data_IF_861503971729
#
_entry.id   IF_861503971729
#
_cell.length_a   1.000
_cell.length_b   1.000
_cell.length_c   1.000
_cell.angle_alpha   90.00
_cell.angle_beta   90.00
_cell.angle_gamma   90.00
#
_symmetry.space_group_name_H-M   'P 1'
#
loop_
_entity.id
_entity.type
_entity.pdbx_description
1 polymer ?
#
# COMPACT_ATOMS: atom_id res chain seq x y z
N UNK A 1 31.69 -3.08 44.31
CA UNK A 1 32.27 -2.38 43.49
C UNK A 1 32.41 -3.55 42.55
N UNK A 2 32.03 -2.98 41.06
CA UNK A 2 31.84 -3.78 40.40
C UNK A 2 32.69 -4.53 39.68
N UNK A 3 32.70 -5.66 39.13
CA UNK A 3 33.81 -6.32 38.15
C UNK A 3 33.01 -6.02 36.59
N UNK A 4 33.97 -5.62 35.69
CA UNK A 4 34.55 -4.86 34.60
C UNK A 4 34.36 -6.20 33.78
N UNK A 5 33.80 -6.61 32.98
CA UNK A 5 33.23 -7.75 31.83
C UNK A 5 34.27 -7.75 30.88
N UNK A 6 34.62 -8.61 30.29
CA UNK A 6 35.76 -8.86 29.07
C UNK A 6 34.26 -8.62 27.69
N UNK A 7 34.94 -7.73 26.63
CA UNK A 7 34.07 -7.79 25.80
C UNK A 7 34.99 -9.31 24.49
N UNK A 8 34.33 -10.16 24.59
CA UNK A 8 34.54 -11.29 23.51
C UNK A 8 34.65 -10.45 21.87
N UNK A 9 35.87 -10.89 21.34
CA UNK A 9 36.06 -10.59 20.25
C UNK A 9 35.68 -11.86 19.25
N UNK A 10 34.31 -11.78 18.93
CA UNK A 10 34.54 -12.79 17.36
C UNK A 10 35.13 -12.71 16.35
N UNK A 11 36.17 -13.88 16.02
CA UNK A 11 36.96 -13.88 14.85
C UNK A 11 36.16 -14.51 14.74
N UNK A 12 35.30 -14.08 12.87
CA UNK A 12 35.30 -15.01 11.47
C UNK A 12 36.68 -15.82 11.00
N UNK A 13 36.80 -16.66 11.57
CA UNK A 13 38.14 -16.99 10.44
C UNK A 13 37.31 -17.68 8.91
N UNK A 14 37.80 -16.86 7.98
CA UNK A 14 37.22 -17.56 6.55
C UNK A 14 38.45 -18.21 6.30
N UNK A 15 38.34 -19.42 5.80
CA UNK A 15 39.41 -20.30 4.98
C UNK A 15 40.10 -20.24 3.70
N UNK A 16 41.06 -19.22 3.74
CA UNK A 16 41.98 -19.38 2.35
C UNK A 16 43.07 -20.99 2.66
N UNK A 17 42.80 -21.93 1.81
CA UNK A 17 43.39 -23.12 0.85
C UNK A 17 44.33 -22.78 0.18
N UNK A 18 45.65 -22.35 0.45
CA UNK A 18 46.77 -22.52 -0.65
C UNK A 18 47.79 -22.58 -0.01
N UNK A 19 48.71 -22.94 -0.13
CA UNK A 19 50.37 -23.43 0.11
C UNK A 19 51.56 -22.43 0.16
N UNK A 20 51.52 -21.00 0.20
CA UNK A 20 52.19 -19.85 0.35
C UNK A 20 52.40 -19.08 1.59
N UNK A 21 53.34 -19.17 2.47
CA UNK A 21 53.56 -18.66 3.17
C UNK A 21 53.53 -17.18 2.84
N UNK A 22 52.41 -16.60 3.71
CA UNK A 22 51.88 -14.89 3.72
C UNK A 22 53.47 -14.01 4.08
N UNK A 23 53.71 -13.22 3.46
CA UNK A 23 55.00 -12.62 3.95
C UNK A 23 54.76 -12.09 4.44
N UNK A 24 55.81 -11.80 5.79
CA UNK A 24 55.47 -10.97 7.35
C UNK A 24 54.96 -9.25 6.99
N UNK A 25 55.22 -8.70 5.80
CA UNK A 25 55.32 -7.70 5.32
C UNK A 25 53.71 -7.65 5.35
N UNK A 26 53.32 -8.46 4.63
CA UNK A 26 52.06 -8.59 3.97
C UNK A 26 50.91 -8.52 5.71
N UNK A 27 51.28 -9.56 6.00
CA UNK A 27 50.46 -9.58 7.70
C UNK A 27 50.43 -8.31 8.43
N UNK A 28 51.72 -7.08 8.58
CA UNK A 28 52.30 -6.16 8.83
C UNK A 28 51.35 -5.02 8.33
N UNK A 29 51.02 -5.19 6.66
CA UNK A 29 49.93 -4.42 6.25
C UNK A 29 48.51 -5.22 6.13
N UNK A 30 48.05 -5.61 6.35
CA UNK A 30 46.59 -6.53 7.28
C UNK A 30 46.02 -5.73 8.42
N UNK A 31 47.25 -5.66 9.49
CA UNK A 31 47.26 -5.32 11.00
C UNK A 31 47.31 -3.73 10.73
N UNK A 32 48.16 -3.24 9.88
CA UNK A 32 48.27 -1.31 9.62
C UNK A 32 47.10 -1.10 9.15
N UNK A 33 46.46 -1.91 8.29
CA UNK A 33 44.95 -1.44 7.78
C UNK A 33 44.55 -1.44 8.69
N UNK A 34 43.99 -0.33 9.78
CA UNK A 34 43.07 -0.01 10.45
C UNK A 34 41.77 0.55 9.18
N UNK A 35 40.93 -0.50 8.95
CA UNK A 35 39.53 -0.16 7.79
C UNK A 35 38.94 1.13 9.17
N UNK A 36 39.28 2.44 8.99
CA UNK A 36 38.35 3.46 9.69
C UNK A 36 37.28 2.96 9.09
N UNK A 37 36.64 2.18 9.79
CA UNK A 37 34.56 2.00 9.83
C UNK A 37 34.51 3.38 9.97
N UNK A 38 34.27 4.00 9.21
CA UNK A 38 33.10 5.58 10.09
C UNK A 38 32.21 5.09 10.60
N UNK A 39 32.22 6.29 11.59
CA UNK A 39 31.18 6.14 12.50
C UNK A 39 29.98 5.97 11.92
N UNK A 40 29.05 4.54 12.44
CA UNK A 40 27.60 4.29 11.80
C UNK A 40 26.42 5.14 11.64
N UNK A 41 25.93 5.29 10.56
CA UNK A 41 24.88 6.95 10.16
C UNK A 41 23.71 6.45 10.90
N UNK A 42 23.00 6.99 11.62
CA UNK A 42 21.93 6.40 12.11
C UNK A 42 20.83 6.20 10.34
N UNK A 43 19.61 5.83 10.48
CA UNK A 43 19.25 5.76 9.76
C UNK A 43 18.41 7.06 9.31
N UNK A 44 17.87 7.62 7.88
CA UNK A 44 16.40 8.58 7.84
C UNK A 44 16.21 8.37 6.12
N UNK A 45 14.81 9.06 6.00
CA UNK A 45 14.07 9.41 4.98
C UNK A 45 14.59 10.37 3.97
N UNK A 46 15.24 9.78 2.66
CA UNK A 46 14.96 11.10 1.52
C UNK A 46 13.97 11.44 1.15
N UNK A 47 12.85 10.52 1.26
CA UNK A 47 11.53 10.77 0.43
C UNK A 47 10.86 9.82 0.89
N UNK A 48 9.79 10.45 1.72
CA UNK A 48 8.92 10.01 2.31
C UNK A 48 7.85 9.03 1.83
N UNK A 49 6.97 7.98 1.98
CA UNK A 49 5.70 7.46 1.75
C UNK A 49 4.21 8.76 1.36
N UNK A 50 4.11 8.61 0.01
CA UNK A 50 2.63 9.73 -0.23
C UNK A 50 1.81 9.35 0.07
N UNK A 51 0.80 9.74 1.13
CA UNK A 51 -0.43 9.38 1.29
C UNK A 51 -1.61 9.12 0.10
N UNK A 52 -2.35 8.06 -0.05
CA UNK A 52 -2.97 7.30 -1.28
C UNK A 52 -4.21 7.03 -0.56
N UNK A 53 -5.03 6.64 -1.98
CA UNK A 53 -6.71 6.52 -1.58
C UNK A 53 -6.57 5.19 -2.00
N UNK A 54 -7.58 4.62 -1.04
CA UNK A 54 -8.07 3.27 -1.61
C UNK A 54 -9.22 3.18 -2.85
N UNK A 55 -8.61 2.41 -3.70
CA UNK A 55 -9.45 2.20 -5.25
C UNK A 55 -10.33 0.46 -4.59
N UNK A 56 -11.05 -0.19 -4.46
CA UNK A 56 -11.38 -1.07 -3.86
C UNK A 56 -11.12 -2.16 -5.16
N UNK A 57 -10.54 -3.38 -4.22
CA UNK A 57 -10.00 -4.64 -5.69
C UNK A 57 -8.58 -3.95 -6.01
N UNK A 58 -7.62 -3.03 -6.08
CA UNK A 58 -7.16 -2.85 -6.86
C UNK A 58 -5.73 -3.18 -5.67
N UNK A 59 -4.41 -2.94 -6.54
CA UNK A 59 -2.82 -2.78 -5.71
C UNK A 59 -2.92 -1.39 -4.89
N UNK A 60 -2.06 -1.60 -3.95
CA UNK A 60 -1.64 0.39 -3.31
C UNK A 60 -0.01 0.05 -3.07
N UNK A 61 0.37 0.62 -3.75
CA UNK A 61 2.14 0.44 -3.43
C UNK A 61 2.51 1.71 -2.54
N UNK A 62 3.13 1.62 -1.55
CA UNK A 62 3.83 2.80 -0.39
C UNK A 62 5.78 2.83 -0.95
N UNK A 63 6.10 3.81 -1.01
CA UNK A 63 7.33 3.91 -0.91
C UNK A 63 8.38 4.39 -0.20
N UNK A 64 9.64 4.36 -0.17
CA UNK A 64 10.01 5.47 1.11
C UNK A 64 11.85 4.89 0.74
N UNK A 65 12.58 6.03 0.65
CA UNK A 65 13.57 6.13 -0.38
C UNK A 65 14.78 6.31 1.44
N UNK A 66 15.58 5.55 1.28
CA UNK A 66 16.30 5.84 2.40
C UNK A 66 17.76 6.01 2.66
N UNK A 67 18.39 6.32 4.09
CA UNK A 67 20.16 6.25 4.07
C UNK A 67 20.59 6.02 4.85
N UNK A 68 21.84 5.78 5.32
CA UNK A 68 22.22 5.27 6.73
C UNK A 68 23.38 4.34 6.28
N UNK A 69 23.76 3.97 7.40
CA UNK A 69 24.95 2.75 7.70
C UNK A 69 24.09 1.38 7.65
N UNK A 70 24.54 0.73 6.51
CA UNK A 70 24.47 -1.02 6.22
C UNK A 70 24.65 -1.51 8.02
N UNK A 71 24.28 -2.89 8.05
CA UNK A 71 22.50 -3.22 7.45
C UNK A 71 21.38 -2.52 7.83
N UNK A 72 20.76 -1.79 6.91
CA UNK A 72 19.46 -1.51 7.29
C UNK A 72 18.38 -2.24 7.56
N UNK A 73 17.41 -2.50 8.32
CA UNK A 73 16.17 -3.32 8.68
C UNK A 73 14.86 -2.26 8.39
N UNK A 74 14.17 -2.92 7.39
CA UNK A 74 13.33 -2.31 7.26
C UNK A 74 11.67 -2.83 7.98
N UNK A 75 10.90 -2.17 8.52
CA UNK A 75 9.63 -2.58 8.69
C UNK A 75 8.13 -1.73 9.25
N UNK A 76 7.62 -2.21 8.49
CA UNK A 76 6.09 -1.68 8.05
C UNK A 76 5.14 -2.36 9.46
N UNK A 77 4.41 -1.11 9.80
CA UNK A 77 3.00 -1.30 10.82
C UNK A 77 1.96 -0.84 10.58
N UNK A 78 0.74 -1.12 10.65
CA UNK A 78 -0.46 -1.01 10.68
C UNK A 78 -0.81 -0.25 12.14
N UNK A 79 -1.15 1.08 12.69
CA UNK A 79 -1.10 1.18 13.71
C UNK A 79 0.36 0.56 14.67
N UNK A 80 -0.02 -0.26 16.08
CA UNK A 80 0.74 -0.54 16.64
C UNK A 80 1.47 -1.59 16.02
N UNK A 81 0.48 -2.39 15.29
CA UNK A 81 1.00 -3.73 14.78
C UNK A 81 1.70 -4.00 13.52
N UNK A 82 3.04 -4.29 13.93
CA UNK A 82 4.10 -5.14 12.97
C UNK A 82 3.21 -5.88 11.52
N UNK A 83 3.72 -5.72 10.30
CA UNK A 83 3.11 -6.29 9.41
C UNK A 83 4.09 -7.64 9.04
N UNK A 84 3.41 -8.29 8.44
CA UNK A 84 4.35 -9.56 7.95
C UNK A 84 4.12 -10.11 6.77
N UNK A 85 5.15 -10.15 5.89
CA UNK A 85 5.08 -10.45 4.07
C UNK A 85 3.77 -11.78 3.84
N UNK A 86 3.08 -11.83 3.28
CA UNK A 86 2.00 -12.64 2.78
C UNK A 86 1.19 -12.50 1.56
N UNK A 87 0.06 -13.28 1.48
CA UNK A 87 -0.48 -13.16 0.21
C UNK A 87 -1.13 -11.58 -0.10
N UNK A 88 -1.68 -11.20 0.92
CA UNK A 88 -2.58 -9.77 0.96
C UNK A 88 -1.46 -8.36 0.98
N UNK A 89 0.02 -8.64 1.19
CA UNK A 89 0.80 -7.98 1.26
C UNK A 89 1.93 -8.26 1.25
N UNK A 90 2.90 -7.64 -0.12
CA UNK A 90 4.26 -7.49 0.02
C UNK A 90 5.34 -6.47 0.72
N UNK A 91 6.19 -7.25 1.47
CA UNK A 91 7.41 -5.57 1.89
C UNK A 91 8.47 -6.70 1.28
N UNK A 92 8.88 -5.58 0.89
CA UNK A 92 10.47 -5.76 0.45
C UNK A 92 11.42 -4.29 0.32
N UNK A 93 12.73 -4.61 0.66
CA UNK A 93 13.69 -3.54 0.77
C UNK A 93 15.11 -3.98 -0.22
N UNK A 94 15.04 -3.00 -1.50
CA UNK A 94 15.90 -2.99 -2.39
C UNK A 94 16.25 -1.84 -3.17
N UNK A 95 17.68 -1.66 -3.08
CA UNK A 95 18.80 -0.22 -3.21
C UNK A 95 18.03 0.88 -2.79
N UNK A 96 18.44 0.45 -1.04
CA UNK A 96 17.55 2.02 -0.34
C UNK A 96 15.99 2.22 -0.41
N UNK A 97 14.90 1.68 -1.09
CA UNK A 97 13.89 2.09 -1.38
C UNK A 97 13.26 0.65 -0.40
N UNK A 98 12.58 1.21 0.58
CA UNK A 98 11.35 0.53 1.47
C UNK A 98 10.37 0.49 0.55
N UNK A 99 9.51 -1.02 0.04
CA UNK A 99 8.35 -0.76 -0.55
C UNK A 99 7.60 -1.80 0.27
N UNK A 100 5.73 -1.09 0.68
CA UNK A 100 4.89 -1.43 0.96
C UNK A 100 3.94 -2.27 -0.22
N UNK A 101 3.78 -3.04 -0.71
CA UNK A 101 2.39 -3.45 -1.61
C UNK A 101 1.39 -4.26 -0.81
N UNK A 102 -0.02 -3.35 -0.62
CA UNK A 102 -1.08 -3.84 -0.20
C UNK A 102 -2.06 -4.70 -1.43
N UNK A 103 -2.51 -6.03 -1.56
CA UNK A 103 -2.89 -6.24 -2.61
C UNK A 103 -4.65 -6.74 -2.50
N UNK A 104 -4.87 -6.01 -3.69
CA UNK A 104 -6.60 -6.27 -3.52
C UNK A 104 -7.56 -5.50 -2.31
N UNK A 105 -7.18 -3.88 -1.95
CA UNK A 105 -7.64 -3.64 -1.06
C UNK A 105 -8.98 -2.99 -1.03
N UNK A 106 -9.50 -2.47 0.19
CA UNK A 106 -10.87 -2.31 0.59
C UNK A 106 -10.64 -1.60 1.80
N UNK A 107 -12.33 -1.15 1.83
CA UNK A 107 -12.15 0.05 2.82
C UNK A 107 -11.62 -0.17 4.38
N UNK A 108 -11.72 -1.72 4.66
CA UNK A 108 -11.26 -2.40 5.81
C UNK A 108 -9.18 -2.01 5.73
N UNK A 109 -8.67 -1.79 4.83
CA UNK A 109 -7.25 -1.36 4.63
C UNK A 109 -7.33 0.25 5.37
N UNK A 110 -8.07 1.01 5.12
CA UNK A 110 -7.45 2.69 5.74
C UNK A 110 -6.92 2.31 7.18
N UNK A 111 -6.56 3.77 7.00
CA UNK A 111 -6.07 4.21 8.39
C UNK A 111 -4.61 4.14 8.38
N UNK A 112 -3.85 4.40 9.68
CA UNK A 112 -2.94 4.66 9.56
C UNK A 112 -1.60 3.50 9.41
N UNK A 113 -0.37 4.02 8.46
CA UNK A 113 0.58 3.14 8.27
C UNK A 113 1.97 3.96 8.92
N UNK A 114 3.12 3.08 9.39
CA UNK A 114 4.45 3.57 9.85
C UNK A 114 5.51 2.51 9.36
N UNK A 115 6.24 3.31 8.28
CA UNK A 115 7.95 2.76 7.80
C UNK A 115 8.89 3.31 9.00
N UNK A 116 9.28 2.04 9.19
CA UNK A 116 10.22 2.12 9.89
C UNK A 116 11.73 1.68 10.15
N UNK A 117 13.29 2.03 9.79
CA UNK A 117 13.88 1.95 9.66
C UNK A 117 14.96 1.69 10.55
N UNK A 118 15.67 0.66 10.50
CA UNK A 118 16.90 0.43 12.12
C UNK A 118 18.33 0.18 11.62
N UNK A 119 19.13 0.45 12.09
CA UNK A 119 20.85 -0.34 12.61
C UNK A 119 21.26 -0.43 13.25
N UNK A 120 22.36 -0.27 13.39
CA UNK A 120 23.07 -0.37 14.96
C UNK A 120 23.39 1.27 15.59
N UNK A 121 23.25 2.20 15.20
CA UNK A 121 23.77 3.46 15.49
C UNK A 121 22.07 4.23 15.73
N UNK A 122 20.90 3.67 15.54
CA UNK A 122 19.37 4.01 15.79
C UNK A 122 18.35 3.51 14.27
N UNK A 123 17.10 4.42 14.94
CA UNK A 123 15.91 4.15 14.25
C UNK A 123 15.58 4.92 13.83
N UNK A 124 14.61 5.26 12.83
CA UNK A 124 13.89 6.60 12.03
C UNK A 124 12.41 5.40 11.78
N UNK A 125 11.38 6.53 12.11
CA UNK A 125 9.80 6.09 11.36
C UNK A 125 9.39 7.21 11.00
N UNK A 126 8.50 6.92 9.69
CA UNK A 126 7.96 7.85 8.94
C UNK A 126 6.15 7.14 8.90
N UNK A 127 5.56 8.38 9.83
CA UNK A 127 3.81 7.80 9.29
C UNK A 127 3.53 7.99 7.93
N UNK A 128 2.55 7.45 7.43
CA UNK A 128 1.65 8.04 6.52
C UNK A 128 0.39 7.19 6.49
N UNK A 129 -0.68 8.18 5.92
CA UNK A 129 -2.01 7.65 6.09
C UNK A 129 -2.68 6.99 4.67
N UNK A 130 -3.38 5.91 4.57
CA UNK A 130 -4.27 5.09 3.73
C UNK A 130 -5.48 6.02 3.73
N UNK A 131 -5.70 7.14 2.82
CA UNK A 131 -7.50 7.31 3.29
C UNK A 131 -8.35 6.24 2.85
N UNK A 132 -10.02 6.18 3.00
CA UNK A 132 -11.03 5.92 2.67
C UNK A 132 -11.35 6.61 1.08
N UNK A 133 -11.56 6.63 0.34
CA UNK A 133 -12.23 7.24 -0.85
C UNK A 133 -13.89 7.96 -0.35
N UNK A 134 -13.59 9.31 -0.09
CA UNK A 134 -14.24 10.19 0.43
C UNK A 134 -14.65 11.15 -0.75
N UNK A 135 -16.57 11.47 -0.64
CA UNK A 135 -17.13 12.14 -1.74
C UNK A 135 -17.10 13.37 -1.13
N UNK A 136 -17.04 14.62 -1.43
CA UNK A 136 -17.69 16.05 -1.09
C UNK A 136 -18.87 16.34 -0.81
N UNK A 137 -19.70 16.84 -0.34
CA UNK A 137 -20.95 17.17 -1.02
C UNK A 137 -21.01 18.43 -2.13
N UNK A 138 -22.08 18.44 -2.93
CA UNK A 138 -22.72 19.23 -4.09
C UNK A 138 -21.61 18.65 -5.25
N UNK A 139 -20.81 18.20 -5.03
CA UNK A 139 -19.52 17.55 -6.37
C UNK A 139 -20.13 16.57 -7.28
N UNK A 140 -20.12 16.58 -8.21
CA UNK A 140 -20.44 15.42 -9.33
C UNK A 140 -19.36 13.95 -8.35
N UNK A 141 -20.02 12.99 -9.08
CA UNK A 141 -19.54 11.35 -8.66
C UNK A 141 -20.29 10.32 -9.86
N UNK A 142 -19.03 9.72 -10.61
CA UNK A 142 -19.46 8.58 -11.19
C UNK A 142 -18.53 7.58 -10.86
N UNK A 143 -19.33 6.59 -9.96
CA UNK A 143 -19.46 5.25 -9.95
C UNK A 143 -18.98 4.38 -11.48
N UNK A 144 -18.28 3.67 -11.29
CA UNK A 144 -18.10 2.75 -12.32
C UNK A 144 -17.85 1.20 -11.70
N UNK A 145 -18.15 0.42 -12.67
CA UNK A 145 -18.04 -1.43 -12.60
C UNK A 145 -18.06 -1.99 -14.29
N UNK A 146 -16.54 -2.19 -14.13
CA UNK A 146 -16.19 -3.13 -15.28
C UNK A 146 -16.95 -4.68 -15.59
N UNK A 147 -17.71 -4.97 -16.40
CA UNK A 147 -18.14 -5.97 -16.51
C UNK A 147 -17.47 -7.07 -17.33
N UNK A 148 -17.27 -8.05 -17.42
CA UNK A 148 -16.74 -9.26 -18.13
C UNK A 148 -17.80 -10.83 -18.18
N UNK A 149 -18.00 -10.75 -19.28
CA UNK A 149 -19.51 -11.75 -19.29
C UNK A 149 -20.06 -11.92 -21.11
N UNK A 150 -20.56 -12.87 -21.44
CA UNK A 150 -21.51 -12.98 -22.99
C UNK A 150 -23.04 -12.02 -23.04
N UNK A 151 -22.71 -10.97 -23.85
CA UNK A 151 -23.85 -10.70 -24.07
C UNK A 151 -24.90 -11.33 -24.30
N UNK A 152 -26.03 -11.10 -23.74
CA UNK A 152 -26.55 -9.51 -23.77
C UNK A 152 -26.89 -9.37 -22.22
N UNK A 153 -25.75 -8.04 -21.66
CA UNK A 153 -25.63 -8.08 -20.19
C UNK A 153 -26.70 -7.24 -19.66
N UNK A 154 -27.60 -7.21 -18.88
CA UNK A 154 -28.56 -6.19 -18.25
C UNK A 154 -27.73 -5.87 -17.04
N UNK A 155 -28.01 -4.28 -16.67
CA UNK A 155 -26.95 -3.78 -15.36
C UNK A 155 -27.86 -2.91 -14.96
N UNK A 156 -28.68 -3.22 -13.22
CA UNK A 156 -29.00 -2.34 -12.66
C UNK A 156 -28.56 -1.89 -11.44
N UNK A 157 -28.25 -0.79 -11.07
CA UNK A 157 -27.74 -0.18 -9.87
C UNK A 157 -28.77 0.47 -8.78
N UNK A 158 -28.70 -0.33 -7.44
CA UNK A 158 -29.01 -0.14 -5.83
C UNK A 158 -28.60 0.91 -5.15
N UNK A 159 -29.37 0.89 -4.18
CA UNK A 159 -28.52 2.20 -2.41
C UNK A 159 -29.50 1.35 -1.61
N UNK A 160 -29.32 1.30 -1.00
CA UNK A 160 -29.53 0.22 0.43
C UNK A 160 -31.15 -0.44 0.02
N UNK A 161 -30.46 -1.47 -0.97
CA UNK A 161 -31.51 -2.31 -1.10
C UNK A 161 -32.54 -2.19 -2.16
N UNK A 162 -32.91 -0.68 -2.55
CA UNK A 162 -34.31 0.15 -3.13
C UNK A 162 -32.79 0.04 -4.90
N UNK A 163 -33.56 -0.44 -5.76
CA UNK A 163 -33.32 -0.24 -7.35
C UNK A 163 -33.16 1.28 -7.80
N UNK A 164 -32.41 2.23 -7.80
CA UNK A 164 -32.17 3.14 -8.68
C UNK A 164 -32.85 3.50 -9.52
N UNK A 165 -32.94 4.68 -10.58
CA UNK A 165 -34.02 4.93 -11.24
C UNK A 165 -33.32 6.31 -12.10
N UNK A 166 -33.04 6.52 -13.44
CA UNK A 166 -32.85 7.45 -13.81
C UNK A 166 -33.61 9.10 -13.74
N UNK A 167 -33.12 10.27 -13.03
CA UNK A 167 -33.23 11.25 -12.92
C UNK A 167 -32.34 12.42 -13.51
N UNK A 168 -32.93 13.68 -13.37
CA UNK A 168 -31.65 14.74 -13.50
C UNK A 168 -30.39 14.58 -12.44
N UNK A 169 -30.45 13.94 -11.74
CA UNK A 169 -29.34 13.77 -10.63
C UNK A 169 -29.06 12.68 -10.80
N UNK A 170 -29.33 11.60 -11.27
CA UNK A 170 -29.03 10.55 -10.87
C UNK A 170 -28.78 9.80 -12.81
N UNK A 171 -27.93 9.26 -13.49
CA UNK A 171 -27.86 9.11 -14.78
C UNK A 171 -26.99 6.86 -14.46
N UNK A 172 -27.28 6.41 -15.51
CA UNK A 172 -26.96 5.35 -15.46
C UNK A 172 -26.72 4.79 -17.03
N UNK A 173 -25.07 4.23 -17.42
CA UNK A 173 -24.90 3.77 -18.59
C UNK A 173 -24.58 2.77 -18.50
N UNK A 174 -24.54 2.21 -19.64
CA UNK A 174 -23.04 0.67 -19.70
C UNK A 174 -23.08 0.51 -21.40
N UNK A 175 -21.31 0.87 -21.25
CA UNK A 175 -20.78 0.93 -22.43
C UNK A 175 -19.87 0.11 -22.87
N UNK A 176 -19.39 -0.79 -23.74
CA UNK A 176 -17.77 -1.36 -23.72
C UNK A 176 -17.35 -1.90 -21.88
N UNK A 177 -18.34 -3.14 -21.39
CA UNK A 177 -18.09 -3.47 -20.52
C UNK A 177 -17.96 -2.96 -19.56
N UNK A 178 -18.38 -1.49 -19.49
CA UNK A 178 -18.19 -0.45 -18.00
C UNK A 178 -19.56 0.42 -18.32
N UNK A 179 -20.42 -0.39 -16.71
CA UNK A 179 -21.19 0.35 -16.05
C UNK A 179 -21.15 1.48 -15.36
N UNK A 180 -21.65 2.48 -15.44
CA UNK A 180 -21.83 3.90 -14.72
C UNK A 180 -23.12 4.34 -14.15
N UNK A 181 -22.74 4.54 -12.62
CA UNK A 181 -23.59 5.38 -12.36
C UNK A 181 -23.27 7.07 -12.19
N UNK A 182 -23.20 8.32 -12.49
CA UNK A 182 -23.61 9.32 -12.57
C UNK A 182 -24.30 9.95 -11.62
N UNK A 183 -24.17 10.62 -10.39
CA UNK A 183 -24.86 11.32 -9.31
C UNK A 183 -24.01 12.77 -9.78
N UNK A 184 -25.20 13.68 -10.24
CA UNK A 184 -24.55 15.22 -11.00
C UNK A 184 -24.58 16.45 -9.35
N UNK A 185 -25.09 15.84 -8.35
CA UNK A 185 -24.73 16.88 -7.05
C UNK A 185 -24.80 16.17 -5.81
N UNK A 186 -24.42 15.80 -5.33
CA UNK A 186 -24.12 15.05 -4.43
C UNK A 186 -24.85 15.72 -2.79
N UNK A 187 -25.36 14.96 -1.56
CA UNK A 187 -25.91 15.80 -0.57
C UNK A 187 -25.50 14.58 -0.11
N UNK A 188 -25.85 15.32 1.36
CA UNK A 188 -25.51 13.86 2.27
C UNK A 188 -26.57 12.46 2.49
N UNK A 189 -27.76 12.53 2.26
CA UNK A 189 -28.92 11.76 1.48
C UNK A 189 -28.24 10.75 0.47
N UNK A 190 -27.01 10.88 -0.12
CA UNK A 190 -26.57 9.99 -1.17
C UNK A 190 -25.01 9.48 -0.13
N UNK A 191 -25.03 9.25 0.76
CA UNK A 191 -24.09 8.59 1.59
C UNK A 191 -24.36 7.11 1.70
N UNK A 192 -23.98 6.27 1.37
CA UNK A 192 -24.68 4.75 1.39
C UNK A 192 -23.74 3.61 0.94
N UNK A 193 -24.57 2.74 0.68
CA UNK A 193 -23.76 1.16 0.06
C UNK A 193 -24.50 1.23 -1.44
N UNK A 194 -24.03 1.17 -2.30
CA UNK A 194 -24.22 1.38 -3.57
C UNK A 194 -24.20 0.05 -4.08
N UNK A 195 -24.66 -0.60 -4.86
CA UNK A 195 -24.61 -2.18 -5.42
C UNK A 195 -24.95 -2.27 -7.31
N UNK A 196 -23.81 -2.20 -7.80
CA UNK A 196 -23.83 -2.96 -9.66
C UNK A 196 -24.46 -4.24 -9.43
N UNK A 197 -25.73 -4.68 -10.10
CA UNK A 197 -26.16 -5.57 -10.45
C UNK A 197 -26.03 -5.88 -11.83
N UNK A 198 -25.15 -7.08 -12.97
CA UNK A 198 -25.29 -7.33 -14.28
C UNK A 198 -26.10 -8.42 -13.95
N UNK A 199 -26.93 -9.16 -15.34
CA UNK A 199 -26.85 -10.24 -15.11
C UNK A 199 -27.95 -10.43 -17.34
N UNK A 200 -27.01 -11.69 -17.46
CA UNK A 200 -27.44 -12.18 -19.14
C UNK A 200 -28.30 -13.88 -18.44
N UNK A 201 -28.05 -13.90 -19.63
CA UNK A 201 -29.06 -15.67 -19.97
C UNK A 201 -28.31 -17.03 -18.69
N UNK A 202 -27.04 -16.73 -18.89
CA UNK A 202 -26.22 -17.30 -18.16
C UNK A 202 -26.44 -17.38 -16.43
N UNK A 203 -26.31 -16.46 -16.00
CA UNK A 203 -26.84 -15.89 -14.22
C UNK A 203 -26.71 -14.54 -13.94
N UNK A 204 -26.32 -14.49 -13.17
CA UNK A 204 -26.42 -12.78 -12.47
C UNK A 204 -25.24 -12.72 -11.18
N UNK A 205 -24.35 -11.43 -11.40
CA UNK A 205 -23.51 -11.63 -10.18
C UNK A 205 -23.82 -9.98 -10.21
N UNK A 206 -22.85 -9.44 -8.79
CA UNK A 206 -23.24 -8.02 -8.01
C UNK A 206 -22.25 -7.54 -7.62
N UNK A 207 -21.94 -6.11 -7.26
CA UNK A 207 -20.83 -5.77 -6.45
C UNK A 207 -21.21 -4.37 -5.98
N UNK A 208 -20.32 -4.40 -4.92
CA UNK A 208 -20.51 -2.78 -4.19
C UNK A 208 -19.76 -2.56 -3.59
N UNK A 209 -19.93 -1.33 -3.50
CA UNK A 209 -19.09 0.32 -2.48
C UNK A 209 -19.37 1.15 -1.90
N UNK A 210 -19.12 1.25 -1.14
CA UNK A 210 -19.81 2.33 -0.13
C UNK A 210 -19.15 3.71 -0.51
N UNK A 211 -20.51 4.62 -0.46
CA UNK A 211 -20.09 6.62 -0.69
C UNK A 211 -19.81 7.08 0.91
N UNK A 212 -18.96 7.75 1.20
CA UNK A 212 -19.48 8.53 2.36
C UNK A 212 -19.24 10.03 1.84
N UNK A 213 -19.93 10.76 2.31
CA UNK A 213 -20.20 12.30 2.05
C UNK A 213 -19.97 12.92 2.79
N UNK A 214 -18.57 13.99 2.90
CA UNK A 214 -18.37 14.84 3.47
C UNK A 214 -18.50 16.18 3.46
N UNK A 215 -18.99 17.15 4.65
CA UNK A 215 -19.18 18.78 4.65
C UNK A 215 -18.24 19.69 3.92
N UNK A 216 -16.64 19.39 3.62
CA UNK A 216 -15.97 20.34 3.51
C UNK A 216 -14.69 19.57 2.44
N UNK A 217 -13.97 20.58 1.46
CA UNK A 217 -13.83 20.37 -0.12
C UNK A 217 -12.31 19.68 -0.02
N UNK A 218 -12.68 18.63 -0.78
CA UNK A 218 -11.29 18.14 -1.43
C UNK A 218 -11.90 17.46 -2.46
N UNK A 219 -11.80 17.88 -3.95
CA UNK A 219 -12.21 16.63 -5.31
C UNK A 219 -11.65 15.55 -4.81
N UNK A 220 -12.46 14.40 -5.32
CA UNK A 220 -11.48 13.18 -5.71
C UNK A 220 -12.88 12.58 -6.94
N UNK A 221 -12.10 12.52 -7.94
CA UNK A 221 -12.67 11.86 -8.45
C UNK A 221 -12.61 10.48 -8.57
N UNK A 222 -13.45 9.48 -7.34
CA UNK A 222 -13.34 8.07 -7.11
C UNK A 222 -14.03 7.05 -8.47
N UNK A 223 -13.19 6.57 -9.62
CA UNK A 223 -13.43 5.62 -9.70
C UNK A 223 -13.46 4.17 -9.20
N UNK A 224 -14.26 3.46 -8.86
CA UNK A 224 -14.73 2.02 -8.18
C UNK A 224 -14.39 1.26 -9.82
N UNK A 225 -13.49 0.31 -10.31
CA UNK A 225 -13.32 -0.25 -11.00
C UNK A 225 -13.70 -2.06 -10.00
N UNK A 226 -14.64 -2.11 -10.44
CA UNK A 226 -15.07 -3.71 -9.87
C UNK A 226 -15.37 -4.73 -11.20
N UNK A 227 -14.72 -5.73 -10.96
CA UNK A 227 -14.83 -6.66 -12.22
C UNK A 227 -16.05 -7.74 -11.70
N UNK A 228 -17.00 -7.82 -12.54
CA UNK A 228 -18.26 -8.97 -12.99
C UNK A 228 -18.24 -9.45 -13.60
N UNK A 229 -17.53 -11.05 -13.35
CA UNK A 229 -17.16 -12.26 -14.29
C UNK A 229 -18.63 -13.06 -14.21
N UNK A 230 -19.67 -12.62 -14.99
CA UNK A 230 -20.75 -13.67 -15.66
C UNK A 230 -20.05 -15.31 -15.59
N UNK A 231 -20.55 -16.05 -15.06
CA UNK A 231 -20.24 -17.77 -14.75
C UNK A 231 -21.67 -18.48 -15.85
#
# INVERSE_FOLDING_TARGET
MYPTGSSKKWLMTCSLTTDKLIPPSFIKKLNDTHFVVGRPEPPSFLETPEPKEILPGKNVTFLAKVKGSAPLQVKWFRGAKEMQHGRGCEISFKADVATLVLHRVDRSHAGEYTCQVINNAGKESCPLHLFPVEVTMGNAVTLKCRIAGSPDISVAWFKAGGKLRKSPICSMDFSNGIASLNLVKTAKSDDGEYTCKAENRVGSASATCRVTVKGDARILCSIFQIIIVLH
#
